data_IF_900245006802
#
_entry.id   IF_900245006802
#
_cell.length_a   1.000
_cell.length_b   1.000
_cell.length_c   1.000
_cell.angle_alpha   90.00
_cell.angle_beta   90.00
_cell.angle_gamma   90.00
#
_symmetry.space_group_name_H-M   'P 1'
#
loop_
_entity.id
_entity.type
_entity.pdbx_description
1 polymer ?
#
# COMPACT_ATOMS: atom_id res chain seq x y z
N UNK A 1 -2.81 -18.37 10.47
CA UNK A 1 -1.85 -17.28 9.62
C UNK A 1 -1.57 -17.24 7.70
N UNK A 2 -2.71 -16.13 7.36
CA UNK A 2 -3.10 -16.54 6.28
C UNK A 2 -2.64 -15.12 5.32
N UNK A 3 -1.33 -14.54 4.80
CA UNK A 3 -1.51 -13.34 4.04
C UNK A 3 -2.57 -13.92 2.43
N UNK A 4 -3.56 -13.20 2.70
CA UNK A 4 -4.73 -13.64 0.89
C UNK A 4 -3.54 -12.98 -0.24
N UNK A 5 -3.65 -14.28 -0.76
CA UNK A 5 -2.61 -13.81 -2.53
C UNK A 5 -3.95 -14.20 -3.66
N UNK A 6 -3.65 -13.12 -4.22
CA UNK A 6 -3.85 -13.39 -5.76
C UNK A 6 -3.05 -14.23 -6.33
N UNK A 7 -3.63 -15.03 -7.47
CA UNK A 7 -2.36 -15.89 -8.40
C UNK A 7 -3.22 -15.00 -10.05
N UNK A 8 -2.22 -14.51 -10.60
CA UNK A 8 -2.54 -14.56 -12.12
C UNK A 8 -1.93 -15.74 -13.00
N UNK A 9 -2.65 -16.51 -13.77
CA UNK A 9 -1.99 -17.43 -14.85
C UNK A 9 -1.42 -17.00 -16.09
N UNK A 10 -0.46 -16.80 -16.58
CA UNK A 10 0.18 -16.68 -17.71
C UNK A 10 -0.25 -17.57 -18.39
N UNK A 11 -1.90 -17.48 -19.14
CA UNK A 11 -1.69 -18.23 -20.19
C UNK A 11 -1.69 -17.62 -21.52
N UNK A 12 -1.13 -17.80 -22.59
CA UNK A 12 -0.60 -17.53 -23.80
C UNK A 12 -2.29 -16.79 -24.46
N UNK A 13 -3.30 -17.11 -24.67
CA UNK A 13 -4.42 -17.21 -24.70
C UNK A 13 -5.89 -17.03 -23.98
N UNK A 14 -5.58 -16.98 -22.78
CA UNK A 14 -6.42 -16.50 -21.51
C UNK A 14 -6.29 -15.48 -20.33
N UNK A 15 -6.61 -14.71 -19.85
CA UNK A 15 -5.59 -13.23 -19.04
C UNK A 15 -7.05 -14.31 -18.13
N UNK A 16 -6.77 -15.31 -17.10
CA UNK A 16 -7.67 -15.96 -15.91
C UNK A 16 -6.90 -14.63 -14.80
N UNK A 17 -7.79 -14.07 -14.00
CA UNK A 17 -7.48 -13.64 -12.59
C UNK A 17 -8.29 -14.85 -11.53
N UNK A 18 -7.17 -15.82 -10.80
CA UNK A 18 -7.03 -16.42 -9.76
C UNK A 18 -7.34 -15.09 -8.46
N UNK A 19 -8.66 -15.82 -8.09
CA UNK A 19 -8.84 -14.97 -6.23
C UNK A 19 -8.83 -16.33 -5.26
N UNK A 20 -7.10 -16.16 -4.72
CA UNK A 20 -7.09 -17.09 -3.33
C UNK A 20 -7.78 -16.64 -2.00
N UNK A 21 -8.93 -17.01 -1.45
CA UNK A 21 -9.23 -17.08 -0.26
C UNK A 21 -8.79 -18.48 0.73
N UNK A 22 -8.40 -17.80 0.90
CA UNK A 22 -7.59 -18.46 2.46
C UNK A 22 -8.05 -19.37 3.80
N UNK A 23 -8.77 -20.07 3.60
CA UNK A 23 -9.88 -20.81 4.56
C UNK A 23 -8.37 -21.40 5.45
N UNK A 24 -8.34 -20.43 6.53
CA UNK A 24 -7.58 -21.20 7.78
C UNK A 24 -6.76 -23.00 7.90
N UNK A 25 -6.30 -23.28 6.77
CA UNK A 25 -6.20 -24.84 7.40
C UNK A 25 -5.12 -24.77 5.92
N UNK A 26 -4.33 -24.63 5.28
CA UNK A 26 -2.90 -24.96 4.92
C UNK A 26 -3.18 -25.07 3.35
N UNK A 27 -4.60 -25.07 3.17
CA UNK A 27 -4.87 -25.74 1.45
C UNK A 27 -5.93 -24.44 1.05
N UNK A 28 -5.19 -23.79 -0.23
CA UNK A 28 -6.07 -22.50 -0.68
C UNK A 28 -6.63 -23.08 -1.98
N UNK A 29 -7.97 -23.23 -1.92
CA UNK A 29 -8.57 -23.95 -3.32
C UNK A 29 -8.55 -22.62 -4.25
N UNK A 30 -7.94 -23.22 -5.54
CA UNK A 30 -8.22 -21.80 -6.35
C UNK A 30 -9.48 -22.13 -7.11
N UNK A 31 -10.06 -21.25 -7.31
CA UNK A 31 -11.76 -20.88 -8.11
C UNK A 31 -10.82 -20.18 -9.34
N UNK A 32 -10.66 -21.02 -10.58
CA UNK A 32 -10.77 -20.19 -11.51
C UNK A 32 -12.18 -20.22 -12.49
N UNK A 33 -12.94 -19.18 -12.50
CA UNK A 33 -13.80 -18.31 -13.24
C UNK A 33 -13.23 -18.14 -14.54
N UNK A 34 -13.11 -19.71 -15.67
CA UNK A 34 -13.09 -19.13 -17.61
C UNK A 34 -14.00 -18.05 -17.77
N UNK A 35 -13.95 -16.64 -17.91
CA UNK A 35 -14.97 -15.96 -18.73
C UNK A 35 -14.71 -16.35 -20.10
N UNK A 36 -15.01 -17.17 -20.61
CA UNK A 36 -14.81 -17.60 -22.02
C UNK A 36 -16.12 -16.95 -23.13
N UNK A 37 -16.69 -16.11 -24.17
CA UNK A 37 -17.10 -15.61 -24.93
C UNK A 37 -18.41 -16.86 -25.31
N UNK A 38 -17.94 -18.13 -25.32
CA UNK A 38 -18.56 -19.50 -25.96
C UNK A 38 -18.82 -20.00 -24.90
N UNK A 39 -20.50 -20.39 -25.57
CA UNK A 39 -21.79 -21.22 -24.58
C UNK A 39 -21.55 -22.59 -24.53
N UNK A 40 -21.07 -23.15 -22.70
CA UNK A 40 -20.43 -24.30 -22.77
C UNK A 40 -20.87 -25.53 -23.43
N UNK A 41 -21.85 -25.35 -24.53
CA UNK A 41 -21.71 -26.97 -25.10
C UNK A 41 -20.74 -26.81 -26.07
N UNK A 42 -19.68 -26.11 -26.65
CA UNK A 42 -19.08 -26.55 -27.76
C UNK A 42 -17.64 -26.33 -27.69
N UNK A 43 -17.34 -26.74 -26.09
CA UNK A 43 -15.51 -27.20 -25.59
C UNK A 43 -15.21 -28.37 -25.68
N UNK A 44 -14.04 -28.07 -26.99
CA UNK A 44 -13.82 -29.54 -27.43
C UNK A 44 -13.38 -30.58 -26.12
N UNK A 45 -13.24 -30.64 -25.41
CA UNK A 45 -12.87 -31.11 -23.93
C UNK A 45 -13.83 -31.18 -22.91
N UNK A 46 -13.77 -31.82 -21.52
CA UNK A 46 -14.88 -32.24 -20.41
C UNK A 46 -13.74 -31.03 -19.75
N UNK A 47 -14.41 -30.00 -18.94
CA UNK A 47 -13.25 -29.11 -18.06
C UNK A 47 -13.09 -30.17 -17.07
N UNK A 48 -11.51 -30.45 -17.03
CA UNK A 48 -10.67 -30.78 -16.35
C UNK A 48 -10.87 -30.26 -15.00
N UNK A 49 -11.66 -30.68 -13.82
CA UNK A 49 -11.53 -30.00 -12.78
C UNK A 49 -10.66 -29.04 -11.79
N UNK A 50 -10.73 -27.99 -11.56
CA UNK A 50 -9.62 -27.46 -11.38
C UNK A 50 -8.46 -27.94 -10.25
N UNK A 51 -7.20 -27.30 -10.76
CA UNK A 51 -6.30 -27.95 -9.73
C UNK A 51 -6.29 -27.53 -8.45
N UNK A 52 -5.63 -28.34 -7.75
CA UNK A 52 -5.68 -27.96 -5.84
C UNK A 52 -4.50 -27.37 -5.60
N UNK A 53 -4.30 -25.95 -5.45
CA UNK A 53 -2.59 -26.02 -5.11
C UNK A 53 -2.41 -25.92 -3.30
N UNK A 54 -1.70 -26.51 -2.97
CA UNK A 54 -1.25 -26.30 -1.96
C UNK A 54 -0.08 -25.02 -1.82
N UNK A 55 -0.38 -24.50 -0.98
CA UNK A 55 0.07 -22.43 -0.40
C UNK A 55 0.67 -23.00 0.90
N UNK A 56 2.27 -22.97 0.63
CA UNK A 56 2.94 -23.58 1.93
C UNK A 56 2.59 -21.95 2.94
N UNK A 57 2.73 -22.24 4.53
CA UNK A 57 2.74 -21.17 5.08
C UNK A 57 4.15 -20.05 4.95
N UNK A 58 4.33 -18.81 5.28
CA UNK A 58 5.32 -18.35 5.18
C UNK A 58 6.09 -18.05 3.30
N UNK A 59 5.15 -18.43 2.56
CA UNK A 59 5.40 -18.24 0.86
C UNK A 59 5.36 -16.24 0.87
N UNK A 60 6.43 -15.96 0.51
CA UNK A 60 6.69 -14.77 -0.63
C UNK A 60 5.76 -14.15 -1.05
N UNK A 61 5.68 -13.30 -1.85
CA UNK A 61 5.19 -12.39 -2.71
C UNK A 61 5.68 -12.81 -3.74
N UNK A 62 5.59 -13.29 -4.83
CA UNK A 62 6.19 -13.44 -6.25
C UNK A 62 6.92 -15.16 -6.09
N UNK A 63 6.38 -15.35 -5.29
CA UNK A 63 6.85 -17.18 -5.51
C UNK A 63 5.99 -18.22 -6.43
N UNK A 64 6.28 -18.84 -7.03
CA UNK A 64 6.38 -19.87 -7.99
C UNK A 64 6.31 -21.44 -7.90
N UNK A 65 4.61 -21.21 -8.11
CA UNK A 65 4.43 -22.81 -7.76
C UNK A 65 3.79 -23.36 -9.30
N UNK A 66 4.75 -24.61 -9.85
CA UNK A 66 4.72 -25.44 -11.09
C UNK A 66 3.84 -26.30 -10.70
N UNK A 67 3.17 -25.94 -11.96
CA UNK A 67 1.83 -27.51 -12.32
C UNK A 67 2.19 -28.04 -13.55
N UNK A 68 2.33 -29.44 -13.14
CA UNK A 68 2.85 -29.95 -14.25
C UNK A 68 1.94 -30.87 -15.15
N UNK A 69 1.66 -30.50 -16.39
CA UNK A 69 0.70 -30.93 -17.48
C UNK A 69 -0.70 -30.36 -17.23
N UNK A 70 -0.76 -29.50 -16.48
CA UNK A 70 -2.17 -28.49 -15.86
C UNK A 70 -2.41 -27.56 -17.28
N UNK A 71 -1.29 -27.59 -17.89
CA UNK A 71 -1.41 -26.70 -19.53
C UNK A 71 -2.64 -27.22 -20.02
N UNK A 72 -2.61 -25.80 -20.83
CA UNK A 72 -4.01 -26.12 -22.27
C UNK A 72 -3.40 -27.32 -23.48
N UNK A 73 -3.92 -28.34 -23.66
CA UNK A 73 -3.48 -29.54 -24.62
C UNK A 73 -4.51 -29.09 -25.86
N UNK A 74 -3.51 -29.06 -27.06
CA UNK A 74 -3.89 -28.88 -28.32
C UNK A 74 -4.54 -29.87 -28.87
N UNK A 75 -5.29 -30.18 -29.93
CA UNK A 75 -5.67 -31.60 -30.84
C UNK A 75 -4.23 -31.79 -31.56
N UNK A 76 -3.93 -32.92 -30.94
CA UNK A 76 -2.59 -33.33 -31.56
C UNK A 76 -1.03 -33.20 -31.01
N UNK A 77 -0.98 -33.16 -29.74
CA UNK A 77 -0.38 -32.89 -28.57
C UNK A 77 -0.31 -33.78 -27.78
N UNK A 78 0.77 -34.80 -27.95
CA UNK A 78 0.52 -36.32 -26.63
C UNK A 78 0.53 -35.59 -24.98
N UNK A 79 1.30 -34.61 -24.73
CA UNK A 79 1.77 -33.98 -23.25
C UNK A 79 1.27 -32.66 -22.93
N UNK A 80 0.43 -32.40 -22.25
CA UNK A 80 -0.26 -30.88 -21.98
C UNK A 80 0.80 -30.29 -21.29
N UNK A 81 1.02 -29.04 -21.62
CA UNK A 81 1.87 -28.16 -21.31
C UNK A 81 2.05 -27.64 -19.23
N UNK A 82 2.59 -27.22 -19.63
CA UNK A 82 3.31 -26.60 -17.26
C UNK A 82 2.44 -25.16 -17.55
N UNK A 83 1.74 -25.31 -16.26
CA UNK A 83 1.49 -24.04 -15.63
C UNK A 83 2.15 -23.56 -14.73
N UNK A 84 2.64 -21.99 -14.54
CA UNK A 84 3.13 -21.35 -13.96
C UNK A 84 2.44 -20.36 -12.55
N UNK A 85 1.98 -20.90 -11.57
CA UNK A 85 1.26 -19.89 -11.10
C UNK A 85 2.43 -19.08 -10.17
N UNK A 86 2.15 -17.70 -10.09
CA UNK A 86 2.62 -16.35 -9.45
C UNK A 86 1.87 -15.92 -8.15
N UNK A 87 2.30 -16.04 -7.51
CA UNK A 87 1.31 -15.48 -5.89
C UNK A 87 1.84 -14.42 -5.87
N UNK A 88 0.68 -13.81 -5.61
CA UNK A 88 0.58 -11.82 -5.48
C UNK A 88 0.38 -11.88 -4.16
N UNK A 89 0.56 -10.91 -3.35
CA UNK A 89 0.09 -10.81 -1.61
C UNK A 89 -0.56 -9.24 -1.82
N UNK A 90 -2.32 -9.63 -1.35
CA UNK A 90 -3.25 -8.92 -1.01
C UNK A 90 -2.76 -8.01 -0.13
N UNK A 91 -2.86 -6.54 -0.16
CA UNK A 91 -2.94 -5.35 0.61
C UNK A 91 -4.29 -6.21 1.84
N UNK A 92 -3.65 -5.52 3.01
CA UNK A 92 -4.78 -5.78 4.25
C UNK A 92 -4.92 -4.68 4.92
N UNK A 93 -5.78 -3.72 5.48
CA UNK A 93 -6.18 -3.29 5.84
C UNK A 93 -5.15 -2.44 7.30
N UNK A 94 -5.17 -3.30 7.95
CA UNK A 94 -4.62 -3.19 9.39
C UNK A 94 -2.88 -3.31 9.57
N UNK A 95 -2.66 -4.29 8.03
CA UNK A 95 -1.35 -5.57 8.62
C UNK A 95 -0.45 -4.84 7.23
N UNK A 96 0.90 -4.30 7.57
CA UNK A 96 1.87 -4.12 6.32
C UNK A 96 2.90 -5.27 6.55
N UNK A 97 3.24 -6.27 5.51
CA UNK A 97 4.45 -7.25 5.62
C UNK A 97 5.38 -6.97 5.01
N UNK A 98 6.30 -7.22 5.83
CA UNK A 98 7.85 -6.69 5.66
C UNK A 98 8.50 -8.42 5.76
N UNK A 99 8.69 -8.61 5.01
CA UNK A 99 9.25 -9.88 4.83
C UNK A 99 8.61 -11.29 5.97
N UNK A 100 9.24 -11.57 7.12
CA UNK A 100 8.58 -12.17 7.98
C UNK A 100 7.89 -11.49 9.41
N UNK A 101 8.09 -10.18 9.24
CA UNK A 101 7.58 -9.33 10.28
C UNK A 101 6.45 -8.59 9.73
N UNK A 102 5.29 -8.55 10.34
CA UNK A 102 3.97 -7.43 10.35
C UNK A 102 4.35 -6.18 11.09
N UNK A 103 3.96 -4.96 10.24
CA UNK A 103 3.98 -3.78 10.93
C UNK A 103 2.46 -3.24 11.09
N UNK A 104 2.24 -2.65 12.59
CA UNK A 104 0.87 -2.44 12.57
C UNK A 104 0.77 -0.60 12.93
N UNK A 105 0.30 -0.05 12.00
CA UNK A 105 0.23 1.51 12.65
C UNK A 105 -0.75 1.52 13.19
N UNK A 106 -0.76 2.13 14.38
CA UNK A 106 -1.71 2.58 15.85
C UNK A 106 -1.25 3.67 15.86
N UNK A 107 -2.83 4.52 16.55
CA UNK A 107 -2.97 5.97 16.50
C UNK A 107 -3.02 5.65 18.31
N UNK A 108 -2.79 6.32 18.54
CA UNK A 108 -3.19 6.50 20.71
C UNK A 108 -3.14 7.97 20.72
N UNK A 109 -4.17 8.30 22.21
CA UNK A 109 -3.86 9.68 22.47
C UNK A 109 -2.63 9.94 23.42
N UNK A 110 -2.56 11.62 23.16
CA UNK A 110 -1.29 11.56 23.89
C UNK A 110 -1.35 11.50 25.33
N UNK A 111 -2.32 11.18 25.95
CA UNK A 111 -2.77 10.60 27.00
C UNK A 111 -2.07 9.11 27.46
N UNK A 112 -2.50 8.30 26.80
CA UNK A 112 -2.06 6.55 26.47
C UNK A 112 -0.75 6.49 26.26
N UNK A 113 -0.10 8.03 25.47
CA UNK A 113 1.48 7.96 25.33
C UNK A 113 2.51 8.15 26.69
N UNK A 114 1.74 8.72 27.17
CA UNK A 114 2.49 9.40 28.52
C UNK A 114 2.05 8.33 29.96
N UNK A 115 0.72 8.20 29.76
CA UNK A 115 0.34 7.33 30.84
C UNK A 115 0.33 5.91 30.95
N UNK A 116 0.53 4.80 29.53
CA UNK A 116 0.66 3.47 29.73
C UNK A 116 -0.51 3.54 28.60
N UNK A 117 -0.88 2.40 27.85
CA UNK A 117 -1.76 1.64 26.98
C UNK A 117 -1.95 0.63 27.03
N UNK A 118 -3.36 0.09 26.64
CA UNK A 118 -3.76 -1.16 27.05
C UNK A 118 -4.39 -1.97 26.33
N UNK A 119 -4.47 -2.14 24.83
CA UNK A 119 -5.25 -1.80 23.91
C UNK A 119 -5.63 -3.53 23.02
N UNK A 120 -6.63 -4.25 22.47
CA UNK A 120 -6.37 -4.74 21.57
C UNK A 120 -6.23 -5.46 20.76
N UNK A 121 -5.67 -6.19 19.85
CA UNK A 121 -5.12 -6.21 18.82
C UNK A 121 -5.42 -7.59 18.01
N UNK A 122 -6.15 -7.77 17.12
CA UNK A 122 -6.74 -8.74 16.69
C UNK A 122 -5.56 -8.98 15.39
N UNK A 123 -5.34 -10.57 16.30
CA UNK A 123 -3.95 -10.78 15.30
C UNK A 123 -4.61 -11.96 13.57
N UNK A 124 -3.47 -11.98 12.79
CA UNK A 124 -4.42 -12.71 11.72
C UNK A 124 -4.73 -14.23 11.97
N UNK A 125 -4.42 -14.58 12.94
CA UNK A 125 -5.26 -16.02 13.62
C UNK A 125 -6.54 -15.67 13.97
N UNK A 126 -7.40 -14.66 13.97
CA UNK A 126 -8.54 -14.57 14.89
C UNK A 126 -8.05 -14.58 16.54
N UNK A 127 -6.72 -14.58 17.16
CA UNK A 127 -6.82 -14.46 18.21
C UNK A 127 -6.76 -12.67 18.76
N UNK A 128 -7.02 -12.42 19.89
CA UNK A 128 -6.82 -11.00 20.53
C UNK A 128 -6.06 -10.96 21.49
N UNK A 129 -4.98 -10.69 21.24
CA UNK A 129 -3.83 -9.93 21.84
C UNK A 129 -3.84 -9.11 22.71
N UNK A 130 -3.80 -8.49 24.15
CA UNK A 130 -3.57 -7.46 24.56
C UNK A 130 -2.42 -6.98 24.77
N UNK A 131 -2.31 -5.99 23.52
CA UNK A 131 -0.77 -5.23 24.21
C UNK A 131 -1.07 -4.21 24.27
N UNK A 132 0.52 -3.90 25.33
CA UNK A 132 0.47 -2.64 26.32
C UNK A 132 1.97 -2.64 26.97
N UNK A 133 1.50 -0.77 27.31
CA UNK A 133 2.91 -0.56 28.16
C UNK A 133 2.25 -0.17 29.38
N UNK A 134 3.26 -0.68 30.54
CA UNK A 134 2.68 -0.41 32.13
C UNK A 134 2.85 0.90 32.36
N UNK A 135 1.91 1.65 33.01
CA UNK A 135 1.93 3.03 33.07
C UNK A 135 3.52 3.62 33.53
N UNK A 136 3.75 4.60 33.45
CA UNK A 136 5.06 5.05 33.43
C UNK A 136 6.16 4.96 32.61
N UNK A 137 5.93 4.26 31.35
CA UNK A 137 6.65 4.08 30.42
C UNK A 137 6.08 4.70 29.15
N UNK A 138 6.43 5.89 28.57
CA UNK A 138 6.66 6.84 27.69
C UNK A 138 6.77 6.19 25.98
N UNK A 139 4.94 6.20 25.51
CA UNK A 139 5.88 5.39 23.91
C UNK A 139 6.06 7.33 22.88
N UNK A 140 6.86 6.90 22.44
CA UNK A 140 7.18 8.06 21.60
C UNK A 140 6.64 8.72 20.44
N UNK A 141 5.81 9.74 19.93
CA UNK A 141 5.52 9.80 18.79
C UNK A 141 6.27 9.36 17.50
N UNK A 142 6.02 8.17 16.66
CA UNK A 142 6.53 7.66 15.34
C UNK A 142 7.43 6.58 15.99
N UNK A 143 7.50 6.28 17.42
CA UNK A 143 8.55 5.13 18.01
C UNK A 143 7.99 3.96 17.29
N UNK A 144 8.63 3.21 17.66
CA UNK A 144 8.37 1.29 17.20
C UNK A 144 8.50 0.20 18.14
N UNK A 145 7.47 -0.25 18.21
CA UNK A 145 7.36 -1.41 19.42
C UNK A 145 7.47 -2.64 18.92
N UNK A 146 8.02 -3.81 19.55
CA UNK A 146 8.05 -5.15 19.48
C UNK A 146 7.23 -5.87 20.00
N UNK A 147 6.18 -7.00 19.44
CA UNK A 147 5.83 -8.16 20.29
C UNK A 147 6.72 -9.14 19.43
N UNK A 148 7.38 -10.18 20.33
CA UNK A 148 8.33 -10.94 19.59
C UNK A 148 7.39 -12.53 19.39
N UNK A 149 7.41 -12.76 17.75
CA UNK A 149 6.72 -14.19 17.62
C UNK A 149 5.54 -14.10 17.14
N UNK A 150 4.86 -12.93 17.00
CA UNK A 150 3.33 -12.76 16.87
C UNK A 150 3.76 -12.43 15.29
N UNK A 151 4.85 -12.47 13.88
CA UNK A 151 4.71 -12.33 12.75
C UNK A 151 4.28 -14.08 12.48
N UNK A 152 4.83 -13.78 11.11
CA UNK A 152 4.53 -14.62 10.06
C UNK A 152 5.21 -15.54 10.15
N UNK A 153 5.07 -16.91 10.17
CA UNK A 153 5.93 -17.85 9.93
C UNK A 153 7.19 -18.48 8.52
N UNK A 154 8.19 -18.76 8.67
CA UNK A 154 9.03 -18.54 7.78
C UNK A 154 8.77 -19.59 6.97
N UNK A 155 9.17 -19.65 5.70
CA UNK A 155 8.73 -20.55 4.81
C UNK A 155 9.93 -21.35 4.66
N UNK A 156 8.93 -22.65 4.21
CA UNK A 156 9.68 -24.18 5.10
C UNK A 156 9.97 -24.69 6.56
N UNK A 157 10.21 -23.71 7.50
CA UNK A 157 10.18 -23.85 8.67
C UNK A 157 9.45 -23.20 9.81
N UNK A 158 8.17 -23.43 9.90
CA UNK A 158 6.98 -22.69 10.26
C UNK A 158 7.18 -23.05 11.98
N UNK A 159 8.30 -23.30 12.46
CA UNK A 159 8.38 -22.78 13.77
C UNK A 159 9.17 -21.88 14.41
N UNK A 160 9.86 -21.18 13.08
CA UNK A 160 10.19 -19.86 12.98
C UNK A 160 8.94 -18.97 12.72
N UNK A 161 9.20 -17.91 13.85
CA UNK A 161 7.89 -16.54 13.45
C UNK A 161 8.85 -15.38 13.21
N UNK A 162 8.61 -14.57 12.14
CA UNK A 162 8.64 -12.83 12.25
C UNK A 162 8.03 -12.65 13.80
N UNK A 163 8.05 -11.10 13.89
CA UNK A 163 7.44 -10.34 15.15
C UNK A 163 6.96 -9.63 14.74
N UNK A 164 5.78 -8.53 15.28
CA UNK A 164 5.06 -7.61 15.27
C UNK A 164 5.34 -6.04 15.54
N UNK A 165 5.53 -5.56 14.76
CA UNK A 165 6.10 -3.99 14.82
C UNK A 165 4.93 -3.57 15.12
N UNK A 166 4.99 -2.23 15.89
CA UNK A 166 3.69 -1.69 16.33
C UNK A 166 4.22 -0.20 16.24
N UNK A 167 4.00 0.87 15.47
CA UNK A 167 4.20 1.90 14.86
C UNK A 167 3.37 2.89 15.37
N UNK A 168 3.84 3.97 16.30
CA UNK A 168 2.32 4.80 17.48
C UNK A 168 2.77 5.71 16.51
N UNK A 169 1.73 6.54 16.31
CA UNK A 169 1.59 7.59 15.83
C UNK A 169 0.26 8.25 16.94
N UNK A 170 0.72 9.44 17.74
CA UNK A 170 0.20 10.52 18.91
C UNK A 170 -0.64 11.56 18.43
N UNK A 171 -1.91 11.04 18.42
CA UNK A 171 -2.94 12.39 18.00
C UNK A 171 -2.90 13.40 19.14
N UNK A 172 -2.42 14.65 18.70
CA UNK A 172 -2.64 16.10 19.43
C UNK A 172 -3.39 16.60 19.42
N UNK A 173 -4.37 17.23 20.52
CA UNK A 173 -5.48 18.23 20.51
C UNK A 173 -4.57 19.38 19.62
N UNK A 174 -5.86 19.89 18.59
CA UNK A 174 -6.02 21.23 17.54
C UNK A 174 -5.82 22.22 18.41
N UNK A 175 -6.17 22.58 19.49
CA UNK A 175 -6.58 23.62 20.30
C UNK A 175 -5.97 23.37 21.96
N UNK A 176 -5.39 23.89 22.82
CA UNK A 176 -5.36 23.69 24.05
C UNK A 176 -5.75 25.23 25.05
N UNK A 177 -6.55 25.48 25.84
CA UNK A 177 -7.33 26.42 26.59
C UNK A 177 -5.80 26.79 27.18
N UNK A 178 -5.72 28.17 27.80
CA UNK A 178 -4.87 28.83 28.46
C UNK A 178 -4.62 28.17 30.06
N UNK A 179 -6.02 27.25 30.97
CA UNK A 179 -5.95 27.31 31.80
C UNK A 179 -5.02 25.78 31.77
N UNK A 180 -5.41 24.98 30.93
CA UNK A 180 -4.49 23.99 30.90
C UNK A 180 -2.83 24.29 30.31
N UNK A 181 -2.54 25.24 29.88
CA UNK A 181 -1.38 25.29 29.90
C UNK A 181 -0.68 25.76 31.30
N UNK A 182 -0.88 26.63 31.62
CA UNK A 182 -0.51 26.76 33.20
C UNK A 182 -0.02 25.25 34.05
N UNK A 183 -1.46 24.27 33.73
CA UNK A 183 -1.23 22.96 34.51
C UNK A 183 0.05 22.31 33.84
N UNK A 184 0.32 22.46 32.53
CA UNK A 184 1.25 21.75 31.91
C UNK A 184 2.12 22.03 32.16
N UNK A 185 2.69 23.46 32.06
CA UNK A 185 3.84 24.16 32.59
C UNK A 185 5.00 23.71 34.13
N UNK A 186 3.35 23.44 34.85
CA UNK A 186 4.12 22.85 36.26
C UNK A 186 4.23 21.41 36.36
N UNK A 187 3.81 20.89 35.13
CA UNK A 187 4.25 19.11 34.87
C UNK A 187 5.41 18.88 34.31
N UNK A 188 5.53 19.63 33.09
CA UNK A 188 6.73 19.62 32.28
C UNK A 188 7.77 21.39 31.91
N UNK A 189 8.48 21.67 32.96
CA UNK A 189 9.04 23.02 32.54
C UNK A 189 9.52 23.40 31.17
N UNK A 190 9.52 24.27 31.16
CA UNK A 190 10.43 25.03 29.91
C UNK A 190 11.45 25.01 30.06
N UNK A 191 12.53 24.51 29.27
CA UNK A 191 14.14 25.18 29.69
C UNK A 191 14.28 26.24 29.75
N UNK A 192 15.11 26.44 31.06
CA UNK A 192 14.94 27.64 31.55
C UNK A 192 16.26 28.80 31.02
N UNK A 193 16.96 27.93 29.78
CA UNK A 193 17.91 28.61 29.60
C UNK A 193 16.89 30.51 28.90
N UNK A 194 17.36 31.16 29.13
CA UNK A 194 16.75 32.70 28.56
C UNK A 194 17.08 32.68 27.17
N UNK A 195 15.90 33.08 26.32
CA UNK A 195 16.52 33.47 24.88
C UNK A 195 17.36 34.74 25.42
N UNK A 196 18.96 34.95 25.81
CA UNK A 196 19.37 36.09 25.50
C UNK A 196 19.81 36.75 24.02
N UNK A 197 18.76 37.57 23.43
CA UNK A 197 18.87 38.12 22.30
C UNK A 197 20.11 39.60 22.31
N UNK A 198 20.99 39.36 20.98
CA UNK A 198 22.24 40.13 21.46
C UNK A 198 21.68 41.49 20.48
N UNK A 199 20.35 41.59 20.40
CA UNK A 199 19.61 42.77 19.50
C UNK A 199 19.76 42.93 18.41
N UNK A 200 20.09 42.08 17.32
CA UNK A 200 20.23 41.71 16.35
C UNK A 200 19.42 41.02 15.78
N UNK A 201 18.42 40.36 16.66
CA UNK A 201 17.51 38.89 16.41
C UNK A 201 16.11 39.35 16.69
N UNK A 202 15.24 39.31 15.68
CA UNK A 202 13.69 39.47 15.63
C UNK A 202 13.04 38.64 15.93
N UNK A 203 12.02 38.81 17.16
CA UNK A 203 10.75 37.55 17.04
C UNK A 203 9.66 37.32 16.28
N UNK A 204 9.66 35.82 15.52
CA UNK A 204 8.90 36.07 14.32
C UNK A 204 7.53 34.93 15.16
N UNK A 205 6.21 35.22 14.95
CA UNK A 205 5.82 34.73 14.54
C UNK A 205 5.65 33.23 13.76
N UNK A 206 5.11 32.10 14.30
CA UNK A 206 5.37 31.10 13.10
C UNK A 206 4.19 30.80 12.43
N UNK A 207 4.22 30.86 11.26
CA UNK A 207 3.01 30.80 10.54
C UNK A 207 2.63 29.11 9.84
N UNK A 208 1.25 28.40 9.20
CA UNK A 208 1.70 27.15 8.65
C UNK A 208 2.04 27.27 7.70
N UNK A 209 2.90 26.25 6.97
CA UNK A 209 3.26 26.05 5.50
C UNK A 209 2.11 26.18 4.70
N UNK A 210 1.68 26.65 3.94
CA UNK A 210 0.98 26.20 2.63
C UNK A 210 1.74 25.96 1.83
N UNK A 211 1.66 24.78 1.37
CA UNK A 211 1.46 24.12 -0.23
C UNK A 211 0.73 24.92 -1.35
N UNK A 212 1.17 25.85 -2.02
CA UNK A 212 0.81 26.32 -3.06
C UNK A 212 0.78 25.02 -4.42
N UNK A 213 -0.47 24.57 -4.06
CA UNK A 213 -0.57 23.55 -5.50
C UNK A 213 -0.21 24.22 -6.79
N UNK A 214 0.86 24.47 -7.39
CA UNK A 214 1.06 25.17 -8.62
C UNK A 214 1.61 23.57 -9.56
N UNK A 215 0.38 23.73 -10.17
CA UNK A 215 0.20 23.41 -11.63
C UNK A 215 -0.05 21.49 -11.30
N UNK A 216 -1.52 21.89 -11.95
CA UNK A 216 -2.22 20.61 -12.71
C UNK A 216 -1.08 20.74 -14.25
N UNK A 217 -0.41 19.46 -13.57
CA UNK A 217 0.16 18.54 -15.20
C UNK A 217 -0.93 17.32 -15.24
N UNK A 218 -1.87 18.51 -15.67
CA UNK A 218 -3.07 17.35 -16.34
C UNK A 218 -2.81 16.53 -17.68
N UNK A 219 -1.76 15.38 -17.79
CA UNK A 219 -1.97 14.79 -18.89
C UNK A 219 -2.91 13.67 -19.29
N UNK A 220 -3.94 14.55 -19.21
CA UNK A 220 -5.80 14.42 -19.11
C UNK A 220 -6.09 14.33 -20.65
N UNK A 221 -6.16 13.28 -21.48
CA UNK A 221 -6.69 13.18 -22.67
C UNK A 221 -8.50 13.86 -22.18
N UNK A 222 -9.00 14.40 -23.47
CA UNK A 222 -9.70 14.78 -23.64
C UNK A 222 -10.66 16.18 -23.85
N UNK A 223 -11.09 15.97 -25.41
CA UNK A 223 -12.31 17.08 -25.99
C UNK A 223 -13.14 18.00 -25.59
N UNK A 224 -12.57 19.45 -26.76
CA UNK A 224 -12.72 19.85 -27.07
C UNK A 224 -12.84 20.07 -28.76
N UNK A 225 -14.35 19.49 -29.20
CA UNK A 225 -14.36 19.54 -31.00
C UNK A 225 -14.24 20.67 -31.29
N UNK A 226 -13.48 21.38 -32.48
CA UNK A 226 -14.01 22.35 -33.30
C UNK A 226 -13.50 22.44 -34.45
N UNK A 227 -14.96 21.68 -34.94
CA UNK A 227 -14.78 21.57 -36.66
C UNK A 227 -13.77 22.75 -37.54
N UNK A 228 -12.80 22.14 -38.20
CA UNK A 228 -11.90 23.16 -39.15
C UNK A 228 -12.49 22.65 -40.64
N UNK A 229 -12.83 23.62 -41.80
CA UNK A 229 -13.67 23.29 -43.14
C UNK A 229 -12.39 23.80 -44.29
N UNK A 230 -11.72 23.47 -44.53
CA UNK A 230 -10.49 23.50 -45.50
C UNK A 230 -10.84 23.72 -46.71
N UNK A 231 -11.88 24.77 -47.07
CA UNK A 231 -11.74 25.31 -48.40
C UNK A 231 -12.33 26.87 -47.90
N UNK A 232 -11.16 27.65 -47.48
CA UNK A 232 -10.75 29.50 -48.36
C UNK A 232 -9.37 29.47 -47.80
N UNK A 233 -9.04 29.58 -49.44
CA UNK A 233 -8.06 30.27 -49.41
C UNK A 233 -8.00 31.75 -49.53
N UNK A 234 -7.66 32.45 -48.77
CA UNK A 234 -7.14 33.97 -49.18
C UNK A 234 -5.74 34.41 -49.03
N UNK A 235 -5.49 35.31 -50.17
CA UNK A 235 -4.07 35.49 -50.85
C UNK A 235 -2.93 36.19 -50.42
N UNK A 236 -2.11 35.85 -51.05
CA UNK A 236 -0.58 36.34 -50.78
C UNK A 236 -0.61 38.37 -51.16
N UNK A 237 -0.23 39.35 -50.48
CA UNK A 237 0.27 40.43 -51.21
C UNK A 237 1.26 41.01 -50.10
N UNK A 238 2.44 41.07 -50.87
CA UNK A 238 3.74 42.24 -50.49
C UNK A 238 3.64 43.46 -50.21
N UNK A 239 4.74 43.63 -49.60
CA UNK A 239 5.46 44.86 -49.92
C UNK A 239 6.64 45.82 -48.63
N UNK A 240 7.79 45.83 -49.30
CA UNK A 240 8.55 46.83 -49.05
C UNK A 240 9.49 47.19 -47.42
N UNK A 241 10.44 46.97 -47.34
CA UNK A 241 11.75 47.27 -47.05
C UNK A 241 11.82 48.41 -45.81
N UNK A 242 13.03 49.12 -45.47
CA UNK A 242 14.10 49.20 -44.43
C UNK A 242 14.05 49.66 -43.24
N UNK A 243 14.75 49.40 -42.12
CA UNK A 243 15.69 50.72 -41.67
C UNK A 243 16.65 50.62 -41.99
N UNK A 244 17.17 52.15 -42.48
CA UNK A 244 18.52 52.96 -42.63
C UNK A 244 19.14 53.09 -41.36
N UNK A 245 20.16 53.53 -40.86
CA UNK A 245 21.00 53.48 -39.64
C UNK A 245 21.85 54.99 -39.92
N UNK A 246 22.35 55.37 -38.20
CA UNK A 246 23.04 55.91 -37.87
C UNK A 246 22.61 56.59 -36.27
N UNK A 247 23.39 57.33 -35.45
CA UNK A 247 24.75 57.24 -35.54
C UNK A 247 24.76 57.29 -34.37
N UNK A 248 26.43 57.13 -33.74
CA UNK A 248 27.95 57.60 -33.80
C UNK A 248 29.12 56.91 -34.22
#
# INVERSE_FOLDING_TARGET
MAVDFSAGILRPSCLQSLHLSLTGASAATVHSTCDLPIPQRDLPHPLHGLPQVHVERGMKNGSRIMLHGEGDQEAGQQEPGDVAIILQEKAHDAYLRRGIDLHLDMTISLTESLCGLRRPVTTLDGRCLVVGQPPGAVLEPGGEMTVPNEGLPMFRNPYVRGDLIINFTVELPERVDETLIQEFEVMFPRPTKPLELSGEEELVTMMPFETTDGGEDGRGRGRHSRSHNPYEEEPMETDDQPPGCRQS
#
